data_IF_742785058445
#
_entry.id   IF_742785058445
#
_cell.length_a   1.000
_cell.length_b   1.000
_cell.length_c   1.000
_cell.angle_alpha   90.00
_cell.angle_beta   90.00
_cell.angle_gamma   90.00
#
_symmetry.space_group_name_H-M   'P 1'
#
loop_
_entity.id
_entity.type
_entity.pdbx_description
1 polymer ?
#
# COMPACT_ATOMS: atom_id res chain seq x y z
N UNK A 1 -38.23 8.74 58.09
CA UNK A 1 -37.30 9.37 57.31
C UNK A 1 -36.17 8.16 57.13
N UNK A 2 -36.49 7.15 56.53
CA UNK A 2 -35.74 6.34 56.05
C UNK A 2 -35.95 5.87 54.39
N UNK A 3 -36.93 6.31 54.29
CA UNK A 3 -37.54 6.39 52.33
C UNK A 3 -36.19 7.04 51.78
N UNK A 4 -36.51 8.54 51.99
CA UNK A 4 -35.98 9.50 51.51
C UNK A 4 -34.31 9.70 51.29
N UNK A 5 -34.03 9.17 52.17
CA UNK A 5 -32.30 8.76 51.86
C UNK A 5 -32.11 7.53 51.15
N UNK A 6 -32.36 6.53 50.91
CA UNK A 6 -32.30 5.51 49.51
C UNK A 6 -32.84 6.00 48.44
N UNK A 7 -33.97 7.22 48.35
CA UNK A 7 -34.26 7.51 46.76
C UNK A 7 -32.42 8.55 46.51
N UNK A 8 -32.49 9.21 47.55
CA UNK A 8 -31.23 10.67 47.18
C UNK A 8 -29.87 9.56 46.92
N UNK A 9 -29.66 8.37 47.69
CA UNK A 9 -28.54 7.56 46.80
C UNK A 9 -28.78 6.72 45.85
N UNK A 10 -29.86 6.12 45.73
CA UNK A 10 -30.45 5.94 43.99
C UNK A 10 -29.86 6.58 42.94
N UNK A 11 -30.26 7.80 43.01
CA UNK A 11 -30.33 8.78 42.44
C UNK A 11 -28.27 9.28 42.16
N UNK A 12 -28.28 9.40 43.43
CA UNK A 12 -26.61 9.62 43.35
C UNK A 12 -25.84 8.61 42.32
N UNK A 13 -25.86 7.32 43.02
CA UNK A 13 -25.36 6.00 42.25
C UNK A 13 -25.87 5.89 40.98
N UNK A 14 -27.05 6.44 40.60
CA UNK A 14 -27.27 6.46 38.71
C UNK A 14 -26.73 8.28 38.02
N UNK A 15 -26.16 9.09 39.08
CA UNK A 15 -25.00 10.48 38.29
C UNK A 15 -24.25 9.78 38.33
N UNK A 16 -23.53 8.80 39.09
CA UNK A 16 -22.10 8.62 39.06
C UNK A 16 -21.98 6.94 38.06
N UNK A 17 -23.34 6.45 38.22
CA UNK A 17 -22.76 5.42 36.85
C UNK A 17 -22.84 6.05 35.39
N UNK A 18 -23.52 6.91 35.64
CA UNK A 18 -23.80 7.88 34.22
C UNK A 18 -22.79 8.79 33.78
N UNK A 19 -21.85 9.45 35.00
CA UNK A 19 -20.23 9.72 34.49
C UNK A 19 -19.56 8.56 34.33
N UNK A 20 -19.48 7.42 35.07
CA UNK A 20 -18.82 6.82 34.91
C UNK A 20 -18.55 5.83 33.59
N UNK A 21 -20.18 5.82 33.16
CA UNK A 21 -20.72 5.24 31.53
C UNK A 21 -19.82 6.55 30.34
N UNK A 22 -20.32 7.91 30.79
CA UNK A 22 -19.69 8.91 29.63
C UNK A 22 -18.53 8.97 29.58
N UNK A 23 -17.38 8.55 30.72
CA UNK A 23 -16.09 8.76 30.61
C UNK A 23 -15.89 7.30 30.20
N UNK A 24 -15.96 5.97 30.57
CA UNK A 24 -15.72 4.95 29.61
C UNK A 24 -16.04 4.94 27.91
N UNK A 25 -17.30 5.44 27.31
CA UNK A 25 -17.45 5.95 26.34
C UNK A 25 -16.45 6.46 25.68
N UNK A 26 -15.82 7.80 26.14
CA UNK A 26 -14.30 9.17 25.62
C UNK A 26 -13.51 8.07 25.68
N UNK A 27 -13.48 7.43 26.42
CA UNK A 27 -12.20 6.65 26.68
C UNK A 27 -12.23 5.59 25.55
N UNK A 28 -13.08 4.25 25.24
CA UNK A 28 -13.54 3.69 24.11
C UNK A 28 -14.02 4.34 22.99
N UNK A 29 -14.33 5.69 22.93
CA UNK A 29 -14.10 6.17 21.58
C UNK A 29 -13.00 7.17 21.14
N UNK A 30 -12.46 7.31 22.00
CA UNK A 30 -10.75 7.08 21.61
C UNK A 30 -9.55 6.30 21.43
N UNK A 31 -9.81 5.55 22.45
CA UNK A 31 -9.32 3.72 22.29
C UNK A 31 -9.63 3.60 20.37
N UNK A 32 -10.82 3.39 20.17
CA UNK A 32 -11.54 3.03 18.97
C UNK A 32 -10.86 4.22 17.18
N UNK A 33 -10.67 5.70 17.89
CA UNK A 33 -10.30 6.44 16.63
C UNK A 33 -8.35 5.82 16.57
N UNK A 34 -7.53 5.80 17.80
CA UNK A 34 -6.39 5.55 17.83
C UNK A 34 -6.78 4.16 16.90
N UNK A 35 -7.09 2.95 17.53
CA UNK A 35 -6.84 1.70 16.81
C UNK A 35 -7.06 1.69 15.25
N UNK A 36 -8.42 2.90 14.57
CA UNK A 36 -8.95 2.95 13.50
C UNK A 36 -7.45 3.84 12.34
N UNK A 37 -7.01 4.70 13.52
CA UNK A 37 -5.79 4.92 12.58
C UNK A 37 -4.71 3.82 12.60
N UNK A 38 -4.59 3.19 13.70
CA UNK A 38 -3.59 2.30 13.89
C UNK A 38 -3.69 1.21 12.31
N UNK A 39 -4.99 0.99 12.39
CA UNK A 39 -5.38 -0.11 11.74
C UNK A 39 -5.11 0.50 10.33
N UNK A 40 -5.07 1.60 10.01
CA UNK A 40 -5.11 2.23 8.68
C UNK A 40 -3.46 2.03 8.02
N UNK A 41 -3.07 2.20 9.42
CA UNK A 41 -1.53 2.93 8.92
C UNK A 41 -1.12 1.73 8.66
N UNK A 42 -1.05 0.10 9.64
CA UNK A 42 -0.56 -1.21 9.17
C UNK A 42 -1.09 -1.63 7.84
N UNK A 43 -2.27 -1.13 7.39
CA UNK A 43 -3.03 -1.83 6.08
C UNK A 43 -2.14 -1.24 4.84
N UNK A 44 -1.83 0.45 5.30
CA UNK A 44 -0.92 1.00 4.17
C UNK A 44 0.31 0.38 4.21
N UNK A 45 1.26 0.33 5.11
CA UNK A 45 2.28 -0.43 5.12
C UNK A 45 2.14 -1.70 4.30
N UNK A 46 1.40 -2.67 4.77
CA UNK A 46 1.64 -4.12 3.92
C UNK A 46 1.22 -3.88 2.61
N UNK A 47 0.10 -3.14 2.21
CA UNK A 47 0.16 -3.21 0.77
C UNK A 47 1.52 -2.11 0.24
N UNK A 48 2.02 -1.16 1.29
CA UNK A 48 3.54 -0.89 0.27
C UNK A 48 4.46 -1.89 0.13
N UNK A 49 4.66 -2.37 1.03
CA UNK A 49 5.92 -3.71 1.66
C UNK A 49 5.12 -4.62 0.38
N UNK A 50 3.95 -4.71 -0.27
CA UNK A 50 3.61 -6.20 -0.81
C UNK A 50 4.15 -5.46 -2.19
N UNK A 51 3.79 -4.39 -2.59
CA UNK A 51 3.86 -3.59 -3.85
C UNK A 51 5.40 -3.56 -3.77
N UNK A 52 6.24 -3.10 -2.94
CA UNK A 52 7.72 -2.88 -2.81
C UNK A 52 8.49 -4.27 -3.42
N UNK A 53 8.01 -4.75 -2.82
CA UNK A 53 8.36 -6.41 -2.94
C UNK A 53 8.31 -7.26 -4.10
N UNK A 54 6.93 -7.06 -4.49
CA UNK A 54 6.67 -7.71 -5.86
C UNK A 54 7.42 -6.87 -6.96
N UNK A 55 8.11 -5.38 -7.07
CA UNK A 55 8.97 -4.48 -7.83
C UNK A 55 9.81 -5.01 -7.51
N UNK A 56 10.69 -5.49 -6.35
CA UNK A 56 11.56 -6.04 -6.47
C UNK A 56 12.35 -7.38 -6.86
N UNK A 57 11.06 -8.74 -7.08
CA UNK A 57 10.79 -9.48 -7.70
C UNK A 57 11.07 -9.48 -9.35
N UNK A 58 10.32 -8.46 -9.85
CA UNK A 58 10.48 -8.12 -11.42
C UNK A 58 11.55 -7.47 -11.60
N UNK A 59 12.18 -6.82 -10.79
CA UNK A 59 13.45 -6.04 -10.99
C UNK A 59 14.73 -7.71 -11.15
N UNK A 60 14.44 -8.34 -10.12
CA UNK A 60 15.83 -9.36 -10.65
C UNK A 60 15.11 -10.55 -11.54
N UNK A 61 13.83 -10.61 -12.08
CA UNK A 61 13.41 -11.18 -13.49
C UNK A 61 14.15 -10.56 -14.57
N UNK A 62 13.65 -9.21 -14.36
CA UNK A 62 14.48 -8.17 -15.66
C UNK A 62 15.80 -8.67 -15.93
N UNK A 63 16.61 -8.75 -14.74
CA UNK A 63 17.95 -8.76 -14.68
C UNK A 63 18.63 -9.96 -15.60
N UNK A 64 17.67 -11.17 -14.82
CA UNK A 64 17.77 -12.30 -15.66
C UNK A 64 17.67 -12.31 -17.34
N UNK A 65 16.91 -11.83 -17.88
CA UNK A 65 16.38 -11.07 -19.52
C UNK A 65 17.21 -10.06 -19.56
N UNK A 66 17.70 -9.68 -18.93
CA UNK A 66 18.64 -8.31 -19.84
C UNK A 66 20.13 -8.61 -20.20
N UNK A 67 20.45 -10.25 -19.97
CA UNK A 67 21.61 -11.12 -20.40
C UNK A 67 21.70 -11.01 -22.01
N UNK A 68 20.66 -11.02 -22.48
CA UNK A 68 20.00 -11.35 -24.02
C UNK A 68 19.52 -10.20 -24.05
N UNK A 69 19.41 -9.46 -26.19
CA UNK A 69 18.79 -8.50 -26.25
C UNK A 69 17.49 -9.19 -27.04
N UNK A 70 16.52 -9.13 -26.03
CA UNK A 70 14.83 -9.45 -26.47
C UNK A 70 14.44 -8.47 -27.62
N UNK A 71 13.86 -9.40 -28.58
CA UNK A 71 13.51 -8.21 -29.85
C UNK A 71 12.11 -9.31 -30.01
N UNK A 72 10.86 -8.44 -30.41
CA UNK A 72 9.81 -8.84 -30.65
C UNK A 72 9.28 -9.54 -31.81
N UNK A 73 10.70 -9.16 -32.97
CA UNK A 73 10.48 -10.20 -34.28
C UNK A 73 11.26 -11.46 -34.17
N UNK A 74 12.04 -11.47 -33.43
CA UNK A 74 12.55 -12.75 -33.38
C UNK A 74 11.78 -13.70 -32.35
N UNK A 75 11.03 -14.90 -33.06
CA UNK A 75 10.34 -15.70 -32.40
C UNK A 75 10.80 -16.48 -31.48
N UNK A 76 12.13 -16.77 -31.06
CA UNK A 76 12.87 -17.42 -30.21
C UNK A 76 13.27 -16.57 -28.68
N UNK A 77 12.49 -15.45 -28.98
CA UNK A 77 12.16 -14.75 -27.42
C UNK A 77 11.39 -14.37 -27.08
N UNK A 78 9.97 -14.86 -27.55
CA UNK A 78 8.84 -14.95 -27.21
C UNK A 78 8.35 -15.06 -26.02
N UNK A 79 9.60 -16.19 -25.71
CA UNK A 79 9.06 -17.08 -23.82
C UNK A 79 9.78 -15.91 -23.04
N UNK A 80 10.63 -14.97 -23.51
CA UNK A 80 10.75 -13.93 -21.99
C UNK A 80 10.18 -12.98 -22.29
N UNK A 81 9.57 -13.13 -23.01
CA UNK A 81 8.26 -11.49 -23.08
C UNK A 81 7.30 -11.89 -22.81
N UNK A 82 6.94 -13.23 -22.66
CA UNK A 82 5.70 -14.09 -22.05
C UNK A 82 6.21 -13.71 -20.75
N UNK A 83 7.33 -14.02 -20.20
CA UNK A 83 7.79 -14.16 -18.74
C UNK A 83 7.86 -12.48 -17.78
N UNK A 84 8.48 -11.83 -18.65
CA UNK A 84 8.15 -10.23 -18.23
C UNK A 84 6.89 -9.89 -18.45
N UNK A 85 5.85 -10.34 -19.63
CA UNK A 85 4.35 -9.80 -19.20
C UNK A 85 3.82 -10.39 -17.62
N UNK A 86 3.97 -11.95 -17.99
CA UNK A 86 3.57 -12.78 -16.31
C UNK A 86 3.83 -11.71 -15.06
N UNK A 87 5.38 -11.29 -15.12
CA UNK A 87 6.05 -11.16 -14.16
C UNK A 87 5.57 -9.34 -13.79
N UNK A 88 4.92 -8.81 -14.72
CA UNK A 88 4.44 -7.10 -14.64
C UNK A 88 3.34 -7.37 -14.18
N UNK A 89 2.25 -8.13 -14.49
CA UNK A 89 0.64 -8.31 -14.44
C UNK A 89 0.86 -9.16 -12.73
N UNK A 90 1.88 -9.78 -11.98
CA UNK A 90 2.16 -10.01 -10.85
C UNK A 90 2.21 -8.86 -9.86
N UNK A 91 2.64 -7.81 -10.12
CA UNK A 91 2.73 -6.69 -9.70
C UNK A 91 2.22 -5.73 -9.95
N UNK A 92 1.40 -5.55 -10.51
CA UNK A 92 0.25 -4.50 -11.30
C UNK A 92 -0.96 -5.35 -10.19
N UNK A 93 -1.36 -6.53 -10.11
CA UNK A 93 -2.07 -7.03 -8.90
C UNK A 93 -1.94 -6.88 -7.69
N UNK A 94 -0.60 -5.70 -7.41
CA UNK A 94 -0.29 -5.29 -6.11
C UNK A 94 -0.86 -3.96 -6.05
N UNK A 95 -0.81 -3.44 -6.95
CA UNK A 95 -1.51 -1.65 -7.02
C UNK A 95 -2.68 -1.22 -6.52
N UNK A 96 -3.42 -1.99 -6.76
CA UNK A 96 -4.88 -1.39 -6.06
C UNK A 96 -5.22 -1.62 -4.54
N UNK A 97 -4.29 -2.25 -4.18
CA UNK A 97 -4.40 -1.81 -2.44
C UNK A 97 -3.45 -1.29 -2.25
N UNK A 98 -2.84 -0.65 -2.71
CA UNK A 98 -1.53 0.94 -2.72
C UNK A 98 -2.68 1.77 -2.81
N UNK A 99 -3.37 2.17 -4.09
CA UNK A 99 -4.30 3.07 -4.17
C UNK A 99 -5.11 3.36 -3.72
N UNK A 100 -5.83 2.20 -2.63
CA UNK A 100 -7.08 2.11 -2.11
C UNK A 100 -6.65 2.36 -0.37
N UNK A 101 -4.93 2.71 -0.12
CA UNK A 101 -4.61 2.48 0.89
C UNK A 101 -3.93 4.39 1.33
N UNK A 102 -3.30 4.75 0.17
CA UNK A 102 -2.53 5.84 -0.12
C UNK A 102 -3.80 6.87 -0.22
N UNK A 103 -3.12 8.37 0.34
CA UNK A 103 -3.72 9.47 -0.14
C UNK A 103 -2.95 10.68 0.54
N UNK A 104 -3.61 11.71 -0.53
CA UNK A 104 -2.35 13.68 -0.95
C UNK A 104 -1.22 12.91 -1.50
N UNK A 105 -0.21 13.58 -1.13
CA UNK A 105 1.36 13.41 -2.10
C UNK A 105 1.47 12.48 -1.91
N UNK A 106 1.33 11.41 -0.57
CA UNK A 106 2.12 9.95 -0.79
C UNK A 106 1.07 9.61 -2.34
N UNK A 107 -0.39 9.10 -2.23
CA UNK A 107 -0.73 8.83 -3.71
C UNK A 107 -0.52 9.58 -4.94
N UNK A 108 -0.31 10.67 -5.38
CA UNK A 108 -0.01 11.53 -6.51
C UNK A 108 1.25 11.04 -6.81
N UNK A 109 2.52 11.20 -5.80
CA UNK A 109 3.93 10.83 -6.25
C UNK A 109 3.95 9.17 -6.26
N UNK A 110 3.24 8.02 -5.48
CA UNK A 110 2.90 6.88 -5.91
C UNK A 110 2.35 6.35 -7.34
N UNK A 111 1.04 6.84 -8.02
CA UNK A 111 0.14 6.77 -9.31
C UNK A 111 1.45 7.75 -9.98
N UNK A 112 2.41 8.41 -10.17
CA UNK A 112 3.36 9.28 -10.97
C UNK A 112 4.74 8.30 -11.25
N UNK A 113 5.14 7.36 -10.43
CA UNK A 113 5.81 6.05 -10.33
C UNK A 113 5.60 4.90 -11.20
N UNK A 114 4.09 4.70 -10.80
CA UNK A 114 3.45 3.88 -11.31
C UNK A 114 2.59 3.52 -12.59
N UNK A 115 3.06 5.41 -13.54
CA UNK A 115 2.52 5.83 -14.62
C UNK A 115 3.79 5.41 -15.40
N UNK A 116 5.14 5.91 -15.20
CA UNK A 116 5.80 5.81 -15.36
C UNK A 116 6.15 4.31 -15.77
N UNK A 117 6.44 3.24 -15.10
CA UNK A 117 6.48 2.06 -15.24
C UNK A 117 5.42 1.73 -15.90
N UNK A 118 4.44 2.31 -16.22
CA UNK A 118 3.34 0.95 -17.32
C UNK A 118 3.71 1.60 -18.36
N UNK A 119 4.14 3.15 -18.60
CA UNK A 119 4.37 3.66 -19.98
C UNK A 119 5.94 2.72 -20.36
N UNK A 120 7.20 2.58 -19.69
CA UNK A 120 7.78 2.06 -19.79
C UNK A 120 7.46 0.47 -20.70
N UNK A 121 6.69 0.04 -19.93
CA UNK A 121 6.13 -1.71 -20.40
C UNK A 121 5.58 -1.64 -21.57
N UNK A 122 4.46 -0.57 -21.69
CA UNK A 122 3.82 -0.57 -22.84
C UNK A 122 4.73 -0.23 -24.16
N UNK A 123 6.02 1.12 -24.09
CA UNK A 123 6.65 1.10 -25.24
C UNK A 123 7.53 -0.11 -25.27
N UNK A 124 7.46 -1.00 -24.53
CA UNK A 124 8.61 -2.33 -24.19
C UNK A 124 7.82 -3.33 -25.17
N UNK A 125 6.18 -3.52 -24.71
CA UNK A 125 5.39 -4.36 -25.36
C UNK A 125 5.24 -4.10 -27.32
N UNK A 126 4.86 -2.65 -27.49
CA UNK A 126 4.98 -2.47 -28.89
C UNK A 126 6.36 -2.35 -29.83
N UNK A 127 7.58 -2.50 -28.78
CA UNK A 127 8.80 -2.52 -29.44
C UNK A 127 9.16 -1.38 -30.22
N UNK A 128 8.70 -0.47 -29.34
CA UNK A 128 9.40 1.01 -29.22
C UNK A 128 10.51 1.77 -28.17
N UNK A 129 10.22 0.66 -26.99
CA UNK A 129 10.93 0.58 -25.93
C UNK A 129 11.99 -0.18 -25.68
N UNK A 130 13.11 -0.10 -24.97
CA UNK A 130 14.05 -1.09 -24.19
C UNK A 130 13.85 -1.59 -22.91
N UNK A 131 13.88 -3.18 -22.92
CA UNK A 131 14.20 -3.34 -21.59
C UNK A 131 15.13 -2.66 -20.65
N UNK A 132 16.45 -1.93 -20.99
CA UNK A 132 16.78 -0.81 -20.17
C UNK A 132 15.90 0.07 -19.54
N UNK A 133 15.03 1.12 -20.21
CA UNK A 133 14.18 1.60 -19.82
C UNK A 133 13.05 1.29 -18.95
N UNK A 134 12.30 0.28 -19.53
CA UNK A 134 11.51 -0.53 -18.71
C UNK A 134 12.55 -0.88 -16.95
N UNK A 135 13.33 -1.86 -16.77
CA UNK A 135 13.91 -1.84 -15.17
C UNK A 135 14.28 -0.55 -14.93
N UNK A 136 14.71 0.18 -15.45
CA UNK A 136 15.10 1.83 -14.55
C UNK A 136 13.99 2.24 -14.26
N UNK A 137 12.75 2.64 -14.63
CA UNK A 137 11.55 2.44 -14.24
C UNK A 137 11.17 1.83 -12.79
N UNK A 138 11.47 0.68 -13.25
CA UNK A 138 10.86 -0.22 -12.15
C UNK A 138 11.89 0.07 -11.07
N UNK A 139 12.94 0.20 -11.40
CA UNK A 139 14.06 0.31 -10.23
C UNK A 139 13.84 1.67 -9.40
N UNK A 140 13.23 2.79 -10.36
CA UNK A 140 12.83 4.13 -9.54
C UNK A 140 11.77 3.59 -8.80
N UNK A 141 10.48 3.11 -9.23
CA UNK A 141 9.56 3.15 -8.56
C UNK A 141 9.66 2.46 -7.31
N UNK A 142 9.72 0.88 -7.18
CA UNK A 142 10.34 0.44 -5.97
C UNK A 142 11.39 1.01 -4.89
N UNK A 143 12.47 1.59 -5.36
CA UNK A 143 13.55 2.66 -4.69
C UNK A 143 12.93 4.19 -3.80
N UNK A 144 11.86 4.72 -4.52
CA UNK A 144 10.98 5.66 -3.74
C UNK A 144 11.67 5.98 -2.49
N UNK A 145 12.70 6.79 -2.08
CA UNK A 145 12.79 7.21 -0.41
C UNK A 145 11.69 7.45 0.36
N UNK A 146 10.45 8.43 -0.35
CA UNK A 146 9.17 8.71 0.32
C UNK A 146 8.65 7.58 0.26
N UNK A 147 8.00 6.78 -0.33
CA UNK A 147 7.82 5.19 -0.18
C UNK A 147 8.16 4.41 0.94
N UNK A 148 9.22 4.18 0.48
CA UNK A 148 9.87 3.48 1.66
C UNK A 148 9.98 4.21 3.27
N UNK A 149 9.75 5.65 2.95
CA UNK A 149 9.75 5.74 4.79
C UNK A 149 8.09 5.73 5.31
N UNK A 150 7.22 6.06 4.43
CA UNK A 150 5.75 5.46 4.77
C UNK A 150 5.76 4.25 4.90
N UNK A 151 6.48 3.20 4.73
CA UNK A 151 6.40 1.70 5.36
C UNK A 151 7.20 2.06 6.64
N UNK A 152 8.70 3.35 6.88
CA UNK A 152 8.90 2.52 8.37
C UNK A 152 8.39 3.73 9.35
N UNK A 153 7.75 4.36 9.49
CA UNK A 153 7.56 4.93 10.16
C UNK A 153 5.92 4.36 10.81
N UNK A 154 6.60 3.88 12.50
CA UNK A 154 5.34 3.95 13.53
C UNK A 154 4.68 4.23 13.80
#
# INVERSE_FOLDING_TARGET
MEQDTMALMTLAASAAASVGALGAALATWKGATAWKAQARCESRRLALERWITAGVKFRGRLKFVYKDRVMWAVLADRPDIERVSESFWEWNATWPAVVANLEGDLLAQATQLWTDVYLAYAAFMEGDGTLTALGNAVETAYNSTLLKQAVARR
#
